data_IF_939373835170
#
_entry.id   IF_939373835170
#
_cell.length_a   1.000
_cell.length_b   1.000
_cell.length_c   1.000
_cell.angle_alpha   90.00
_cell.angle_beta   90.00
_cell.angle_gamma   90.00
#
_symmetry.space_group_name_H-M   'P 1'
#
loop_
_entity.id
_entity.type
_entity.pdbx_description
1 polymer ?
#
# COMPACT_ATOMS: atom_id res chain seq x y z
N UNK A 1 34.04 13.05 70.20
CA UNK A 1 33.72 12.36 69.54
C UNK A 1 32.72 12.95 68.61
N UNK A 2 32.69 12.23 67.11
CA UNK A 2 32.79 13.06 66.00
C UNK A 2 31.61 14.04 65.47
N UNK A 3 31.71 15.05 65.11
CA UNK A 3 30.62 15.94 63.92
C UNK A 3 30.36 14.96 62.72
N UNK A 4 29.20 14.88 62.71
CA UNK A 4 28.55 14.36 61.31
C UNK A 4 27.52 15.36 60.79
N UNK A 5 27.72 15.95 59.75
CA UNK A 5 27.72 16.44 59.03
C UNK A 5 26.98 16.02 57.07
N UNK A 6 25.99 16.09 56.75
CA UNK A 6 25.46 15.63 55.31
C UNK A 6 24.21 16.62 54.97
N UNK A 7 24.64 17.53 54.35
CA UNK A 7 24.26 17.50 52.76
C UNK A 7 22.84 17.43 52.63
N UNK A 8 22.57 18.67 52.08
CA UNK A 8 21.16 19.12 51.40
C UNK A 8 21.61 18.95 49.78
N UNK A 9 21.05 17.69 48.66
CA UNK A 9 20.71 17.60 47.48
C UNK A 9 19.47 17.90 47.18
N UNK A 10 19.64 18.93 46.27
CA UNK A 10 18.87 19.58 44.99
C UNK A 10 18.05 18.96 44.38
N UNK A 11 16.95 19.04 44.14
CA UNK A 11 16.31 18.38 43.19
C UNK A 11 16.40 18.97 42.08
N UNK A 12 17.04 18.91 40.78
CA UNK A 12 16.76 19.37 39.40
C UNK A 12 15.39 18.73 38.55
N UNK A 13 14.45 18.81 38.64
CA UNK A 13 13.43 18.27 37.72
C UNK A 13 13.90 18.53 35.94
N UNK A 14 14.23 17.15 35.96
CA UNK A 14 14.24 16.85 34.40
C UNK A 14 13.33 16.44 33.66
N UNK A 15 13.03 18.10 32.79
CA UNK A 15 11.95 18.03 31.62
C UNK A 15 11.81 16.76 30.71
N UNK A 16 11.41 15.59 31.02
CA UNK A 16 11.07 14.89 30.48
C UNK A 16 10.43 15.27 29.36
N UNK A 17 10.70 15.50 28.35
CA UNK A 17 10.09 15.85 27.15
C UNK A 17 9.14 14.69 26.37
N UNK A 18 7.91 14.39 26.97
CA UNK A 18 7.08 13.03 26.39
C UNK A 18 7.18 12.89 24.89
N UNK A 19 8.26 12.40 23.99
CA UNK A 19 8.31 11.86 22.69
C UNK A 19 7.45 10.59 22.28
N UNK A 20 6.80 10.17 23.25
CA UNK A 20 6.13 9.10 23.41
C UNK A 20 4.57 9.17 22.57
N UNK A 21 4.70 9.80 21.15
CA UNK A 21 3.28 9.53 20.14
C UNK A 21 3.57 9.42 18.94
N UNK A 22 4.74 8.67 18.81
CA UNK A 22 4.78 8.06 17.40
C UNK A 22 5.56 7.13 17.27
N UNK A 23 5.18 6.24 18.57
CA UNK A 23 5.43 4.59 17.88
C UNK A 23 4.56 3.48 17.85
N UNK A 24 4.01 4.13 16.62
CA UNK A 24 3.29 2.97 15.82
C UNK A 24 3.24 1.58 15.81
N UNK A 25 2.62 0.83 16.14
CA UNK A 25 2.71 -0.88 16.79
C UNK A 25 3.36 -1.33 15.32
N UNK A 26 4.42 -0.81 15.09
CA UNK A 26 5.42 -1.20 14.10
C UNK A 26 5.58 -2.85 13.92
N UNK A 27 5.62 -3.47 14.78
CA UNK A 27 5.45 -5.36 15.35
C UNK A 27 4.37 -5.60 14.40
N UNK A 28 2.99 -4.66 15.18
CA UNK A 28 1.90 -5.83 14.21
C UNK A 28 1.63 -5.58 12.96
N UNK A 29 2.49 -4.05 12.28
CA UNK A 29 2.28 -4.00 10.73
C UNK A 29 3.28 -5.38 10.24
N UNK A 30 4.19 -5.50 10.81
CA UNK A 30 5.27 -6.68 10.28
C UNK A 30 4.89 -7.79 10.56
N UNK A 31 3.84 -7.75 11.48
CA UNK A 31 3.42 -9.51 12.24
C UNK A 31 2.35 -9.41 11.08
N UNK A 32 1.47 -8.43 10.17
CA UNK A 32 0.47 -9.06 9.60
C UNK A 32 1.17 -9.18 8.37
N UNK A 33 1.27 -10.35 7.82
CA UNK A 33 1.87 -11.33 6.34
C UNK A 33 1.03 -10.64 5.51
N UNK A 34 1.55 -9.73 4.70
CA UNK A 34 1.02 -8.81 2.95
C UNK A 34 0.96 -10.38 2.01
N UNK A 35 1.75 -11.31 2.06
CA UNK A 35 1.97 -12.41 1.34
C UNK A 35 1.15 -13.52 2.20
N UNK A 36 -0.01 -14.11 1.60
CA UNK A 36 0.00 -15.55 1.97
C UNK A 36 0.42 -16.89 1.19
N UNK A 37 1.32 -18.03 1.55
CA UNK A 37 1.59 -19.25 0.99
C UNK A 37 0.56 -19.97 1.32
N UNK A 38 0.12 -20.55 0.23
CA UNK A 38 -0.63 -21.88 0.22
C UNK A 38 -0.74 -22.41 -1.04
N UNK A 39 -1.08 -23.74 -1.14
CA UNK A 39 -1.26 -24.47 -2.43
C UNK A 39 -0.46 -24.24 -3.76
N UNK A 40 0.93 -24.48 -3.22
CA UNK A 40 1.90 -23.98 -3.96
C UNK A 40 2.08 -23.04 -4.51
N UNK A 41 1.45 -21.24 -4.22
CA UNK A 41 0.80 -19.69 -4.30
C UNK A 41 1.60 -18.91 -3.41
N UNK A 42 2.16 -18.14 -4.35
CA UNK A 42 2.15 -16.49 -3.20
C UNK A 42 0.84 -15.95 -3.78
N UNK A 43 0.17 -15.53 -2.96
CA UNK A 43 -1.02 -14.39 -3.14
C UNK A 43 -0.88 -13.44 -2.40
N UNK A 44 -1.16 -12.08 -2.92
CA UNK A 44 -1.46 -10.87 -1.82
C UNK A 44 -3.30 -10.10 -2.42
N UNK A 45 -3.66 -9.82 -1.27
CA UNK A 45 -5.24 -9.46 -1.59
C UNK A 45 -4.85 -8.44 -0.14
N UNK A 46 -5.38 -6.54 -1.40
CA UNK A 46 -4.92 -5.83 -0.47
C UNK A 46 -5.98 -4.95 -0.85
N UNK A 47 -7.04 -4.29 0.06
CA UNK A 47 -8.12 -3.70 0.04
C UNK A 47 -7.78 -1.95 0.67
N UNK A 48 -8.41 -1.14 -0.26
CA UNK A 48 -7.88 0.15 0.13
C UNK A 48 -9.17 1.52 0.03
N UNK A 49 -9.55 1.98 0.83
CA UNK A 49 -10.69 3.18 0.71
C UNK A 49 -9.79 4.28 0.26
N UNK A 50 -9.99 5.05 -0.80
CA UNK A 50 -8.98 6.33 -1.49
C UNK A 50 -10.39 7.33 -1.05
N UNK A 51 -10.36 8.38 -0.23
CA UNK A 51 -10.88 9.50 -0.43
C UNK A 51 -11.00 11.00 -1.72
N UNK A 52 -11.49 11.15 -2.31
CA UNK A 52 -11.54 12.22 -3.62
C UNK A 52 -11.42 13.40 -2.92
N UNK A 53 -10.03 14.30 -3.02
CA UNK A 53 -10.09 15.19 -2.28
C UNK A 53 -10.42 16.59 -3.76
N UNK A 54 -10.87 16.36 -4.83
CA UNK A 54 -10.90 17.07 -5.41
C UNK A 54 -12.70 17.60 -5.66
N UNK A 55 -12.87 18.79 -5.37
CA UNK A 55 -14.05 20.09 -5.02
C UNK A 55 -14.72 19.49 -6.52
N UNK A 56 -16.23 18.85 -6.12
CA UNK A 56 -17.22 19.07 -7.46
C UNK A 56 -16.87 17.32 -7.79
N UNK A 57 -15.96 16.73 -7.41
CA UNK A 57 -15.68 15.51 -8.49
C UNK A 57 -17.26 14.99 -7.59
N UNK A 58 -17.80 13.71 -8.79
CA UNK A 58 -19.45 13.15 -8.48
C UNK A 58 -18.99 11.65 -7.53
N UNK A 59 -17.73 11.52 -7.26
CA UNK A 59 -17.72 10.95 -6.33
C UNK A 59 -16.56 10.59 -5.69
N UNK A 60 -17.39 10.75 -3.98
CA UNK A 60 -16.45 11.21 -3.01
C UNK A 60 -15.34 10.16 -2.55
N UNK A 61 -15.82 9.31 -3.01
CA UNK A 61 -14.90 7.49 -2.14
C UNK A 61 -14.55 6.87 -3.19
N UNK A 62 -13.62 6.27 -3.36
CA UNK A 62 -13.25 4.76 -4.39
C UNK A 62 -12.71 3.94 -3.34
N UNK A 63 -12.94 2.58 -3.73
CA UNK A 63 -12.85 1.60 -2.77
C UNK A 63 -11.81 0.44 -4.11
N UNK A 64 -10.50 0.34 -4.02
CA UNK A 64 -9.72 -0.37 -4.54
C UNK A 64 -9.53 -1.65 -4.28
N UNK A 65 -9.42 -2.75 -4.90
CA UNK A 65 -8.51 -3.91 -5.03
C UNK A 65 -7.77 -4.27 -5.29
N UNK A 66 -6.52 -4.84 -4.68
CA UNK A 66 -5.36 -4.98 -5.50
C UNK A 66 -5.13 -6.83 -5.12
N UNK A 67 -5.19 -7.16 -6.17
CA UNK A 67 -4.92 -8.96 -5.91
C UNK A 67 -3.47 -9.66 -6.66
N UNK A 68 -2.42 -10.12 -6.41
CA UNK A 68 -1.85 -10.37 -7.44
C UNK A 68 -1.30 -11.76 -6.52
N UNK A 69 -0.86 -12.84 -7.94
CA UNK A 69 -0.97 -14.40 -7.50
C UNK A 69 0.64 -14.75 -8.31
N UNK A 70 1.32 -15.77 -7.82
CA UNK A 70 2.35 -15.96 -8.10
C UNK A 70 2.46 -17.24 -8.09
N UNK A 71 2.92 -18.63 -8.69
CA UNK A 71 3.41 -19.91 -8.59
C UNK A 71 4.76 -19.50 -7.71
N UNK A 72 4.72 -20.47 -6.66
CA UNK A 72 6.04 -20.78 -5.84
C UNK A 72 6.83 -22.08 -7.17
N UNK A 73 6.54 -22.09 -7.99
CA UNK A 73 7.25 -23.31 -8.56
C UNK A 73 8.26 -22.14 -10.28
N UNK A 74 7.60 -20.80 -9.92
CA UNK A 74 7.93 -19.56 -10.77
C UNK A 74 8.67 -19.22 -11.19
N UNK A 75 10.21 -19.43 -9.79
CA UNK A 75 11.25 -18.35 -9.97
C UNK A 75 11.31 -17.24 -9.10
N UNK A 76 9.76 -17.17 -8.72
CA UNK A 76 9.64 -15.55 -8.05
C UNK A 76 10.23 -15.44 -6.58
N UNK A 77 11.01 -14.43 -6.27
CA UNK A 77 11.52 -14.56 -4.98
C UNK A 77 10.44 -13.68 -4.11
N UNK A 78 9.85 -13.96 -2.77
CA UNK A 78 8.75 -13.43 -2.21
C UNK A 78 8.83 -11.85 -2.10
N UNK A 79 10.08 -11.10 -2.28
CA UNK A 79 10.13 -9.98 -2.53
C UNK A 79 10.17 -9.13 -3.38
N UNK A 80 10.53 -10.03 -4.44
CA UNK A 80 9.96 -9.54 -5.96
C UNK A 80 8.58 -9.54 -6.13
N UNK A 81 8.20 -10.69 -5.39
CA UNK A 81 6.29 -10.51 -5.41
C UNK A 81 5.74 -9.30 -5.08
N UNK A 82 6.22 -8.80 -3.82
CA UNK A 82 5.82 -7.63 -2.80
C UNK A 82 6.16 -6.44 -3.34
N UNK A 83 7.25 -6.35 -4.03
CA UNK A 83 7.36 -5.32 -4.66
C UNK A 83 6.96 -4.90 -5.99
N UNK A 84 6.56 -5.77 -6.62
CA UNK A 84 5.65 -5.91 -8.09
C UNK A 84 3.93 -5.43 -7.41
N UNK A 85 3.48 -6.55 -6.28
CA UNK A 85 2.08 -5.89 -6.00
C UNK A 85 1.89 -4.51 -5.50
N UNK A 86 3.18 -3.68 -4.68
CA UNK A 86 2.56 -2.72 -3.99
C UNK A 86 3.34 -1.62 -5.51
N UNK A 87 4.12 -2.06 -6.17
CA UNK A 87 4.54 -0.91 -7.38
C UNK A 87 2.78 -1.07 -8.35
N UNK A 88 2.24 -2.24 -8.25
CA UNK A 88 0.86 -1.70 -8.96
C UNK A 88 -0.19 -0.88 -8.38
N UNK A 89 -0.33 -1.32 -6.86
CA UNK A 89 -1.50 -0.52 -5.96
C UNK A 89 -0.82 0.93 -6.13
N UNK A 90 0.79 1.52 -5.99
CA UNK A 90 1.05 2.56 -6.09
C UNK A 90 0.69 3.27 -7.21
N UNK A 91 0.55 2.36 -8.64
CA UNK A 91 1.00 2.64 -10.05
C UNK A 91 -0.75 2.83 -10.08
N UNK A 92 -1.46 2.37 -10.05
CA UNK A 92 -3.63 2.32 -9.89
C UNK A 92 -3.46 3.64 -9.11
N UNK A 93 -3.60 4.13 -8.05
CA UNK A 93 -3.74 5.03 -6.80
C UNK A 93 -3.30 6.39 -8.19
N UNK A 94 -1.91 6.68 -8.72
CA UNK A 94 -1.27 7.78 -9.38
C UNK A 94 -2.20 7.31 -10.40
N UNK A 95 -2.72 6.87 -11.20
CA UNK A 95 -3.84 6.68 -12.45
C UNK A 95 -5.17 7.26 -12.14
N UNK A 96 -5.58 6.62 -11.25
CA UNK A 96 -7.06 7.51 -10.74
C UNK A 96 -6.77 8.63 -10.32
N UNK A 97 -5.79 8.84 -9.57
CA UNK A 97 -5.39 10.54 -8.76
C UNK A 97 -5.13 11.46 -10.14
N UNK A 98 -4.35 11.30 -10.98
CA UNK A 98 -4.36 11.84 -12.40
C UNK A 98 -5.45 11.91 -12.81
N UNK A 99 -6.35 10.91 -13.35
CA UNK A 99 -7.97 10.95 -13.50
C UNK A 99 -9.05 12.35 -12.80
N UNK A 100 -8.98 12.31 -11.60
CA UNK A 100 -9.34 12.56 -10.81
C UNK A 100 -8.98 14.41 -11.02
N UNK A 101 -7.90 14.56 -10.88
CA UNK A 101 -7.17 15.54 -11.18
C UNK A 101 -7.51 16.29 -12.58
N UNK A 102 -7.45 15.66 -13.44
CA UNK A 102 -7.77 16.38 -15.06
C UNK A 102 -8.26 17.55 -14.78
N UNK A 103 -7.95 18.59 -15.22
CA UNK A 103 -8.77 20.08 -15.36
C UNK A 103 -8.74 20.52 -14.04
N UNK A 104 -8.11 20.43 -13.19
CA UNK A 104 -8.16 20.79 -11.36
C UNK A 104 -7.15 21.64 -11.32
N UNK A 105 -7.01 22.59 -10.45
CA UNK A 105 -5.82 22.68 -9.96
C UNK A 105 -5.24 22.00 -8.53
N UNK A 106 -5.89 20.38 -8.67
CA UNK A 106 -5.39 19.36 -7.47
C UNK A 106 -3.88 18.34 -8.06
N UNK A 107 -2.97 18.59 -7.98
CA UNK A 107 -1.87 17.26 -8.10
C UNK A 107 -2.53 15.78 -8.11
N UNK A 108 -2.39 15.31 -9.23
CA UNK A 108 -2.31 13.57 -8.61
C UNK A 108 -2.28 12.99 -7.75
N UNK A 109 -1.16 13.55 -7.23
CA UNK A 109 -0.41 12.90 -6.19
C UNK A 109 -1.39 13.34 -4.59
N UNK A 110 -2.35 14.80 -4.64
CA UNK A 110 -2.91 15.41 -3.53
C UNK A 110 -4.59 14.91 -3.98
N UNK A 111 -4.61 14.36 -5.24
CA UNK A 111 -6.27 14.14 -5.36
C UNK A 111 -7.41 12.73 -4.41
N UNK A 112 -5.93 12.05 -4.28
CA UNK A 112 -7.10 10.75 -3.49
C UNK A 112 -5.74 10.71 -2.25
N UNK A 113 -6.59 10.58 -1.30
CA UNK A 113 -5.99 10.02 0.39
C UNK A 113 -6.64 8.60 0.89
N UNK A 114 -5.77 7.57 0.26
CA UNK A 114 -5.93 6.09 0.63
C UNK A 114 -5.77 5.82 1.49
N UNK A 115 -6.37 4.53 2.17
CA UNK A 115 -6.37 4.16 3.86
C UNK A 115 -6.29 2.59 3.42
N UNK A 116 -5.63 1.64 3.81
CA UNK A 116 -5.93 0.29 3.77
C UNK A 116 -7.04 -0.15 5.07
N UNK A 117 -7.72 -1.02 4.32
CA UNK A 117 -8.74 -1.83 5.20
C UNK A 117 -8.64 -2.98 5.12
N UNK A 118 -9.38 -3.90 6.24
CA UNK A 118 -9.04 -5.16 6.05
C UNK A 118 -9.86 -5.93 5.73
N UNK A 119 -11.18 -5.59 4.94
CA UNK A 119 -11.78 -6.10 3.79
C UNK A 119 -12.89 -5.07 3.32
N UNK A 120 -13.59 -5.25 2.08
CA UNK A 120 -14.26 -4.56 1.56
C UNK A 120 -15.38 -3.84 2.32
N UNK A 121 -16.06 -2.72 2.31
CA UNK A 121 -17.01 -2.07 2.92
C UNK A 121 -18.52 -2.23 2.19
N UNK A 122 -18.43 -1.93 0.83
CA UNK A 122 -18.88 -2.40 -0.13
C UNK A 122 -18.69 -3.43 -1.62
N UNK A 123 -19.45 -2.81 -2.45
CA UNK A 123 -18.60 -3.34 -4.19
C UNK A 123 -17.53 -2.46 -4.11
N UNK A 124 -16.23 -3.44 -4.74
CA UNK A 124 -15.10 -2.57 -5.22
C UNK A 124 -15.33 -2.25 -6.54
N UNK A 125 -14.76 -0.97 -6.25
CA UNK A 125 -14.56 0.13 -7.67
C UNK A 125 -13.79 -0.17 -9.15
N UNK A 126 -12.54 -0.38 -8.43
CA UNK A 126 -11.41 -0.81 -9.32
C UNK A 126 -10.73 -2.33 -8.59
N UNK A 127 -10.73 -3.09 -9.43
CA UNK A 127 -9.74 -4.11 -9.29
C UNK A 127 -8.51 -4.40 -9.86
N UNK A 128 -7.60 -3.90 -9.23
CA UNK A 128 -6.38 -4.67 -10.13
C UNK A 128 -5.80 -5.82 -10.13
N UNK A 129 -5.82 -6.56 -10.81
CA UNK A 129 -5.16 -8.50 -10.51
C UNK A 129 -3.99 -8.13 -11.30
N UNK A 130 -2.73 -8.72 -10.51
CA UNK A 130 -1.44 -9.39 -11.20
C UNK A 130 -0.94 -10.65 -11.33
N UNK A 131 -0.76 -11.42 -12.20
CA UNK A 131 -0.80 -13.11 -12.63
C UNK A 131 0.45 -12.81 -13.17
N UNK A 132 1.60 -13.41 -12.21
CA UNK A 132 3.25 -13.77 -12.34
C UNK A 132 3.40 -14.98 -12.45
N UNK A 133 4.13 -15.18 -13.49
CA UNK A 133 4.89 -16.14 -13.64
C UNK A 133 6.31 -16.69 -14.31
N UNK A 134 6.99 -17.69 -14.34
CA UNK A 134 8.55 -17.35 -14.43
C UNK A 134 8.49 -16.72 -15.82
N UNK A 135 7.64 -16.42 -16.41
CA UNK A 135 7.90 -15.56 -18.13
C UNK A 135 7.78 -14.63 -18.05
N UNK A 136 6.83 -13.63 -16.92
CA UNK A 136 6.19 -12.55 -17.25
C UNK A 136 5.18 -12.34 -16.46
N UNK A 137 4.55 -11.38 -16.54
CA UNK A 137 3.24 -10.65 -15.47
C UNK A 137 1.73 -10.71 -16.81
N UNK A 138 0.93 -10.85 -16.33
CA UNK A 138 -0.31 -10.27 -16.96
C UNK A 138 -1.34 -9.27 -16.17
N UNK A 139 -1.13 -8.13 -16.32
CA UNK A 139 -1.94 -6.65 -15.53
C UNK A 139 -3.32 -6.84 -15.82
N UNK A 140 -4.12 -6.78 -14.84
CA UNK A 140 -5.54 -6.58 -15.80
C UNK A 140 -6.17 -5.59 -14.77
N UNK A 141 -6.97 -4.61 -14.71
CA UNK A 141 -7.48 -3.41 -14.15
C UNK A 141 -9.35 -3.64 -15.08
N UNK A 142 -10.02 -3.88 -13.98
CA UNK A 142 -11.21 -3.74 -14.28
C UNK A 142 -11.89 -2.59 -13.13
N UNK A 143 -12.59 -2.17 -13.96
CA UNK A 143 -13.40 -0.75 -13.28
C UNK A 143 -15.22 -1.16 -13.55
N UNK A 144 -15.83 -1.46 -11.83
CA UNK A 144 -17.04 -2.15 -11.74
C UNK A 144 -18.26 -1.07 -12.17
N UNK A 145 -18.14 0.45 -12.54
CA UNK A 145 -18.74 1.17 -12.96
C UNK A 145 -19.08 0.98 -14.33
N UNK A 146 -18.33 0.90 -15.01
CA UNK A 146 -18.47 0.42 -16.43
C UNK A 146 -18.43 -1.17 -16.77
N UNK A 147 -17.63 -2.17 -15.80
CA UNK A 147 -17.63 -3.06 -16.51
C UNK A 147 -16.51 -3.45 -17.66
N UNK A 148 -15.56 -2.91 -17.93
CA UNK A 148 -14.85 -2.48 -18.54
C UNK A 148 -13.21 -3.07 -17.78
N UNK A 149 -12.57 -4.21 -18.61
CA UNK A 149 -11.39 -4.73 -18.22
C UNK A 149 -10.05 -4.57 -19.19
N UNK A 150 -9.46 -3.58 -18.82
CA UNK A 150 -8.32 -3.25 -19.64
C UNK A 150 -7.03 -4.57 -18.88
N UNK A 151 -6.68 -4.97 -19.80
CA UNK A 151 -5.15 -6.33 -19.60
C UNK A 151 -4.11 -5.80 -20.41
N UNK A 152 -3.38 -5.60 -19.34
CA UNK A 152 -1.54 -6.14 -20.77
C UNK A 152 -0.90 -7.13 -19.94
N UNK A 153 -0.06 -7.93 -21.04
CA UNK A 153 1.19 -9.12 -20.62
C UNK A 153 2.33 -8.26 -20.87
N UNK A 154 3.03 -8.44 -20.18
CA UNK A 154 4.67 -7.55 -20.34
C UNK A 154 5.36 -8.94 -20.24
N UNK A 155 6.53 -9.20 -20.95
CA UNK A 155 7.67 -10.59 -20.86
C UNK A 155 8.47 -10.03 -19.62
N UNK A 156 9.23 -10.75 -18.45
CA UNK A 156 10.36 -10.21 -17.90
C UNK A 156 11.50 -10.07 -18.38
N UNK A 157 11.81 -10.79 -19.96
CA UNK A 157 12.42 -9.76 -21.02
C UNK A 157 12.41 -8.99 -21.44
N UNK A 158 11.41 -8.06 -21.58
CA UNK A 158 10.94 -6.82 -22.53
C UNK A 158 11.08 -5.95 -21.15
N UNK A 159 11.01 -6.13 -19.49
CA UNK A 159 11.10 -5.13 -18.86
C UNK A 159 12.34 -5.13 -18.28
N UNK A 160 13.50 -5.86 -18.51
CA UNK A 160 15.20 -6.49 -17.77
C UNK A 160 15.97 -6.22 -19.09
N UNK A 161 15.43 -6.43 -19.95
CA UNK A 161 16.41 -6.22 -21.17
C UNK A 161 17.01 -4.83 -21.29
N UNK A 162 17.93 -4.33 -21.02
CA UNK A 162 18.41 -3.25 -21.50
C UNK A 162 18.16 -2.81 -22.57
N UNK A 163 17.33 -1.38 -22.93
CA UNK A 163 17.59 -0.68 -24.35
C UNK A 163 18.69 -0.19 -24.86
#
# INVERSE_FOLDING_TARGET
>A
MRIGLILITAALPTLLCPHAALAGDWKAIIAKDMVVVANGKMTMDRYSLCKVKVPGAKKTSVQLRVYAEASESAGISRDFFVSRGQAAQTGIIMFLGAGYAKGTAVSATGALDCHAITAPIGKVDVEVSAYMTGEGVQLAVMDAATGTTAQDVTMWADLFEEK
#
